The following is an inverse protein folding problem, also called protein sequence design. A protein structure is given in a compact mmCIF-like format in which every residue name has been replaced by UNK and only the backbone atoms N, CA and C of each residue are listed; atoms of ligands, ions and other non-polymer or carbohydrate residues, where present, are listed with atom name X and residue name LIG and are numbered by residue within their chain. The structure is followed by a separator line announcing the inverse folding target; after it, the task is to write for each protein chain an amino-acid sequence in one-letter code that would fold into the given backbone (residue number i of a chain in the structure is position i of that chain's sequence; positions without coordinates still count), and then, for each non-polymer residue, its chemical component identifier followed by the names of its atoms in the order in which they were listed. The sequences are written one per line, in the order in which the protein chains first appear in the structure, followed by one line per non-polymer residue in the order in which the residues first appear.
data_IF_817103979850
#
_entry.id   IF_817103979850
#
_cell.length_a   1.000
_cell.length_b   1.000
_cell.length_c   1.000
_cell.angle_alpha   90.00
_cell.angle_beta   90.00
_cell.angle_gamma   90.00
#
_symmetry.space_group_name_H-M   'P 1'
#
loop_
_entity.id
_entity.type
_entity.pdbx_description
1 polymer ?
#
# COMPACT_ATOMS: atom_id res chain seq x y z
N UNK A 1 -8.78 -2.37 3.99
CA UNK A 1 -8.01 -1.88 3.61
C UNK A 1 -7.45 -1.32 4.70
N UNK A 2 -6.62 -0.63 5.40
CA UNK A 2 -5.93 0.18 6.24
C UNK A 2 -5.10 0.95 6.37
N UNK A 3 -5.58 1.91 7.08
CA UNK A 3 -4.51 3.35 6.24
C UNK A 3 -4.53 4.19 8.25
N UNK A 4 -3.23 4.46 7.87
CA UNK A 4 -2.81 5.75 9.05
C UNK A 4 -3.37 6.89 9.15
N UNK A 5 -3.46 7.61 9.99
CA UNK A 5 -4.23 8.89 10.23
C UNK A 5 -2.87 9.50 10.66
N UNK A 6 -2.13 9.84 9.57
CA UNK A 6 -1.04 11.02 9.99
C UNK A 6 -1.03 11.99 10.26
N UNK A 7 0.09 13.25 10.48
CA UNK A 7 -0.31 14.44 10.93
C UNK A 7 0.41 15.39 10.07
N UNK A 8 0.39 16.53 8.50
CA UNK A 8 1.21 17.04 8.26
C UNK A 8 1.03 18.17 8.76
N UNK A 9 2.09 19.13 9.17
CA UNK A 9 2.42 20.36 9.25
C UNK A 9 2.10 21.47 8.09
N UNK A 10 2.30 20.80 7.19
CA UNK A 10 1.74 21.52 5.86
C UNK A 10 0.48 21.94 5.72
N UNK A 11 -0.50 21.19 6.41
CA UNK A 11 -1.99 21.49 5.98
C UNK A 11 -2.33 22.37 7.04
N UNK A 12 -1.41 22.75 8.63
CA UNK A 12 -1.92 24.08 8.94
C UNK A 12 -2.07 25.23 8.22
N UNK A 13 -3.19 25.75 9.12
CA UNK A 13 -3.68 27.00 8.84
C UNK A 13 -2.41 28.21 8.59
N UNK A 14 -1.84 29.05 8.00
CA UNK A 14 -0.96 29.99 7.53
C UNK A 14 -0.72 30.35 9.06
N UNK A 15 -1.29 31.14 10.21
CA UNK A 15 -1.35 31.61 11.47
C UNK A 15 -0.83 30.99 12.61
N UNK A 16 -1.10 29.66 12.09
CA UNK A 16 -0.86 28.63 13.30
C UNK A 16 0.67 28.08 13.19
N UNK A 17 1.39 27.86 11.64
CA UNK A 17 2.59 27.53 11.23
C UNK A 17 3.64 28.71 12.35
N UNK A 18 3.69 28.56 13.34
CA UNK A 18 4.98 28.34 14.04
C UNK A 18 5.90 27.25 14.71
N UNK A 19 7.26 28.27 14.53
CA UNK A 19 7.81 27.18 15.26
C UNK A 19 7.90 25.85 16.21
N UNK A 20 6.89 26.90 17.40
CA UNK A 20 6.25 26.13 18.28
C UNK A 20 5.13 24.97 18.28
N UNK A 21 4.18 25.47 17.42
CA UNK A 21 3.02 24.45 17.03
C UNK A 21 3.73 23.29 15.90
N UNK A 22 4.83 23.78 15.48
CA UNK A 22 5.12 22.41 14.29
C UNK A 22 6.27 21.46 14.62
N UNK A 23 6.46 21.82 15.97
CA UNK A 23 7.37 21.20 16.88
C UNK A 23 7.47 20.78 17.91
N UNK A 24 6.67 21.48 18.79
CA UNK A 24 6.24 21.19 19.99
C UNK A 24 4.82 20.26 20.40
N UNK A 25 4.20 20.86 19.27
CA UNK A 25 2.47 20.79 19.90
C UNK A 25 1.89 20.11 18.87
N UNK A 26 2.01 20.06 17.68
CA UNK A 26 1.87 18.97 16.90
C UNK A 26 2.62 18.11 15.86
N UNK A 27 2.93 17.14 16.85
CA UNK A 27 4.27 16.47 16.74
C UNK A 27 3.60 14.75 16.10
N UNK A 28 2.48 14.20 16.01
CA UNK A 28 2.69 13.24 15.96
C UNK A 28 1.51 12.70 15.30
N UNK A 29 0.66 11.73 14.24
CA UNK A 29 -0.72 11.67 14.02
C UNK A 29 -1.44 10.19 15.06
N UNK A 30 -2.53 10.31 14.71
CA UNK A 30 -3.61 9.28 15.31
C UNK A 30 -4.52 8.83 15.24
N UNK A 31 -3.99 7.42 15.23
CA UNK A 31 -4.67 6.01 14.78
C UNK A 31 -4.42 5.45 13.58
N UNK A 32 -5.90 4.41 13.23
CA UNK A 32 -6.03 4.50 11.75
C UNK A 32 -7.11 4.29 11.67
N UNK A 33 -7.67 4.19 10.24
CA UNK A 33 -9.33 3.73 9.66
C UNK A 33 -8.66 2.50 9.03
N UNK A 34 -10.27 1.94 9.05
CA UNK A 34 -10.22 0.43 8.58
C UNK A 34 -11.21 0.10 7.74
N UNK A 35 -11.60 0.16 6.48
CA UNK A 35 -12.83 -0.75 5.86
C UNK A 35 -12.70 -2.08 5.78
N UNK A 36 -13.84 -2.92 4.77
CA UNK A 36 -13.88 -3.82 4.67
C UNK A 36 -13.85 -3.28 2.90
N UNK A 37 -13.44 -4.30 1.82
CA UNK A 37 -13.23 -4.00 0.42
C UNK A 37 -14.28 -4.35 -0.48
N UNK A 38 -15.22 -5.21 0.37
CA UNK A 38 -16.38 -5.72 -0.20
C UNK A 38 -17.78 -4.80 0.29
N UNK A 39 -17.92 -3.93 0.72
CA UNK A 39 -19.08 -3.29 1.61
C UNK A 39 -18.91 -1.87 1.55
N UNK A 40 -20.09 -1.17 1.22
CA UNK A 40 -20.43 0.11 1.50
C UNK A 40 -21.14 0.81 1.96
N UNK A 41 -21.77 2.02 2.48
CA UNK A 41 -22.86 2.30 3.02
C UNK A 41 -23.49 2.69 1.94
N UNK A 42 -24.97 3.56 2.50
CA UNK A 42 -26.14 3.61 1.29
C UNK A 42 -25.76 4.68 0.40
N UNK A 43 -24.95 5.16 1.14
CA UNK A 43 -24.25 6.68 0.28
C UNK A 43 -23.04 6.67 -0.95
N UNK A 44 -22.87 5.03 -0.47
CA UNK A 44 -21.51 4.68 -1.65
C UNK A 44 -20.59 4.97 -0.65
N UNK A 45 -20.22 5.45 0.58
CA UNK A 45 -19.07 5.61 1.38
C UNK A 45 -18.23 4.12 1.81
N UNK A 46 -17.36 4.07 2.21
CA UNK A 46 -16.83 2.81 3.05
C UNK A 46 -17.38 2.67 3.98
N UNK A 47 -17.42 0.94 4.42
CA UNK A 47 -18.28 0.67 5.68
C UNK A 47 -16.83 0.18 6.34
N UNK A 48 -16.52 1.90 7.30
CA UNK A 48 -15.62 1.52 8.43
C UNK A 48 -15.81 0.63 9.44
N UNK A 49 -14.63 -0.66 9.30
CA UNK A 49 -14.65 -1.37 10.76
C UNK A 49 -14.00 -0.40 12.33
N UNK A 50 -12.79 -0.16 11.39
CA UNK A 50 -12.04 1.37 12.82
C UNK A 50 -12.19 2.49 12.28
N UNK A 51 -12.73 3.03 12.99
CA UNK A 51 -13.22 4.70 12.71
C UNK A 51 -13.12 5.34 14.23
N UNK A 52 -13.90 6.71 14.38
CA UNK A 52 -14.06 7.64 14.90
C UNK A 52 -12.03 7.82 15.61
N UNK A 53 -12.28 9.00 16.44
CA UNK A 53 -11.17 9.72 17.18
C UNK A 53 -11.39 9.86 18.66
N UNK A 54 -11.02 8.58 19.51
CA UNK A 54 -10.02 7.97 19.82
C UNK A 54 -10.56 6.79 18.86
N UNK A 55 -9.72 6.04 17.82
CA UNK A 55 -9.73 4.89 17.27
C UNK A 55 -10.87 3.64 17.78
N UNK A 56 -12.13 3.52 17.55
CA UNK A 56 -13.38 2.20 17.50
C UNK A 56 -12.84 1.24 16.55
N UNK A 57 -13.08 0.00 17.28
CA UNK A 57 -13.21 -1.14 16.26
C UNK A 57 -14.61 -2.01 16.66
N UNK A 58 -15.05 -2.11 15.83
CA UNK A 58 -16.62 -3.08 15.20
C UNK A 58 -16.61 -4.59 15.96
N UNK A 59 -15.21 -4.84 15.37
CA UNK A 59 -14.70 -6.07 14.98
C UNK A 59 -13.50 -6.41 16.00
N UNK A 60 -13.63 -6.15 17.48
CA UNK A 60 -12.81 -6.18 18.47
C UNK A 60 -11.24 -6.18 18.32
N UNK A 61 -10.99 -5.34 17.52
CA UNK A 61 -9.51 -4.89 17.46
C UNK A 61 -8.96 -4.23 18.41
N UNK A 62 -8.10 -4.01 19.38
CA UNK A 62 -8.02 -3.01 20.22
C UNK A 62 -6.57 -2.22 19.64
N UNK A 63 -6.73 -1.38 19.92
CA UNK A 63 -5.33 0.03 19.61
C UNK A 63 -5.31 0.73 20.93
N UNK A 64 -4.42 0.42 21.34
CA UNK A 64 -3.89 0.67 23.09
C UNK A 64 -2.95 1.97 22.52
N UNK A 65 -1.96 2.21 21.97
CA UNK A 65 -1.04 3.19 21.38
C UNK A 65 -1.25 3.85 19.90
N UNK A 66 -2.48 4.36 19.80
CA UNK A 66 -2.59 5.37 18.57
C UNK A 66 -1.88 6.27 18.22
N UNK A 67 -1.01 7.00 18.85
CA UNK A 67 -0.29 8.00 18.52
C UNK A 67 0.94 7.36 17.33
N UNK A 68 1.53 8.31 16.57
CA UNK A 68 1.96 7.80 15.32
C UNK A 68 2.79 9.02 15.36
N UNK A 69 4.46 9.08 15.83
CA UNK A 69 5.15 9.93 15.70
C UNK A 69 6.39 9.42 14.43
N UNK A 70 6.23 8.43 14.41
CA UNK A 70 7.49 8.11 12.63
C UNK A 70 5.84 6.76 11.88
N UNK A 71 6.36 7.44 10.86
CA UNK A 71 5.15 7.45 9.61
C UNK A 71 5.78 7.45 8.34
N UNK A 72 4.76 7.51 6.95
CA UNK A 72 5.46 7.92 6.05
C UNK A 72 5.39 9.46 5.94
N UNK A 73 4.70 10.42 6.69
CA UNK A 73 4.72 11.85 6.47
C UNK A 73 5.83 12.44 7.27
N UNK A 74 6.55 13.04 7.18
CA UNK A 74 7.59 13.80 7.64
C UNK A 74 8.18 15.40 7.30
N UNK A 75 7.06 16.52 7.52
CA UNK A 75 6.76 17.78 7.11
C UNK A 75 8.01 18.60 7.56
N UNK A 76 8.57 18.70 9.14
CA UNK A 76 9.36 19.42 9.56
C UNK A 76 11.19 18.82 9.93
N UNK A 77 10.84 17.69 9.29
CA UNK A 77 12.29 17.09 9.69
C UNK A 77 12.84 16.88 10.86
N UNK A 78 11.73 17.08 12.20
CA UNK A 78 11.99 16.93 13.63
C UNK A 78 10.73 17.31 14.77
N UNK A 79 10.56 16.59 15.32
CA UNK A 79 9.77 17.37 16.71
C UNK A 79 10.68 17.27 17.83
N UNK A 80 10.22 17.55 19.03
CA UNK A 80 10.56 17.71 20.34
C UNK A 80 9.39 17.61 21.19
N UNK A 81 9.58 16.61 21.92
CA UNK A 81 8.83 16.11 23.00
C UNK A 81 9.02 16.31 24.41
N UNK A 82 8.37 15.66 25.69
CA UNK A 82 8.10 15.88 26.64
C UNK A 82 8.78 17.55 27.18
N UNK A 83 8.75 18.35 25.96
CA UNK A 83 8.82 20.00 26.74
C UNK A 83 7.88 20.73 27.63
N UNK A 84 7.90 21.64 28.21
CA UNK A 84 6.41 22.71 28.59
C UNK A 84 5.56 22.52 28.43
N UNK A 85 5.53 22.69 27.01
CA UNK A 85 4.32 22.09 25.82
C UNK A 85 3.68 21.11 25.90
N UNK A 86 2.08 21.05 25.83
CA UNK A 86 1.75 19.44 26.05
C UNK A 86 1.32 19.30 24.47
N UNK A 87 1.57 18.28 24.11
CA UNK A 87 1.54 17.95 22.78
C UNK A 87 0.13 17.73 22.06
N UNK A 88 -0.84 17.90 21.18
CA UNK A 88 -2.07 17.99 20.76
C UNK A 88 -1.94 16.25 19.90
N UNK A 89 -3.18 16.02 20.71
CA UNK A 89 -3.54 14.32 20.94
C UNK A 89 -4.82 14.48 19.73
N UNK A 90 -6.08 15.01 20.39
CA UNK A 90 -6.59 15.10 19.34
C UNK A 90 -8.32 15.78 19.60
N UNK A 91 -8.97 16.61 18.89
CA UNK A 91 -10.12 17.26 19.13
C UNK A 91 -11.15 16.46 19.48
N UNK A 92 -11.69 16.99 20.42
CA UNK A 92 -13.09 16.09 21.16
C UNK A 92 -13.99 17.49 21.36
N UNK A 93 -14.91 17.03 20.55
CA UNK A 93 -16.03 18.64 20.77
C UNK A 93 -15.13 19.89 20.01
N UNK A 94 -15.72 20.54 21.24
CA UNK A 94 -15.34 21.94 21.40
C UNK A 94 -13.42 22.63 21.86
N UNK A 95 -13.40 21.58 22.61
CA UNK A 95 -12.03 20.98 23.60
C UNK A 95 -11.14 20.65 22.49
N UNK A 96 -9.74 20.25 23.15
CA UNK A 96 -8.87 19.61 22.50
C UNK A 96 -8.37 18.88 23.62
N UNK A 97 -8.05 17.63 23.29
CA UNK A 97 -7.42 16.72 24.18
C UNK A 97 -5.46 17.05 24.31
N UNK A 98 -5.18 16.63 25.17
CA UNK A 98 -3.50 16.71 25.09
C UNK A 98 -2.82 15.66 25.90
N UNK A 99 -1.29 15.07 24.99
CA UNK A 99 -0.76 14.58 26.24
C UNK A 99 0.80 14.27 26.31
N UNK A 100 1.51 13.82 26.74
CA UNK A 100 2.77 14.00 26.86
C UNK A 100 3.30 12.40 26.51
N UNK A 101 4.65 12.60 25.63
CA UNK A 101 5.22 11.42 24.91
C UNK A 101 5.82 10.68 26.27
N UNK A 102 5.63 9.32 26.69
CA UNK A 102 5.43 8.07 28.01
C UNK A 102 7.01 7.26 27.19
N UNK A 103 7.13 7.20 25.63
CA UNK A 103 7.94 6.31 25.15
C UNK A 103 9.66 6.41 25.35
N UNK A 104 9.95 5.44 24.52
CA UNK A 104 11.42 5.28 25.07
C UNK A 104 12.46 5.98 23.92
N UNK A 105 11.87 6.36 22.52
CA UNK A 105 12.51 7.18 21.49
C UNK A 105 12.75 7.96 21.36
N UNK A 106 13.62 8.65 20.46
CA UNK A 106 14.28 10.10 20.62
C UNK A 106 15.41 10.33 21.39
N UNK A 107 16.12 11.39 21.10
CA UNK A 107 17.26 11.23 21.89
C UNK A 107 17.15 12.61 22.54
N UNK A 108 17.88 12.45 23.87
CA UNK A 108 17.62 13.40 25.03
C UNK A 108 18.31 14.44 24.96
N UNK A 109 17.77 15.82 24.50
CA UNK A 109 18.50 17.23 24.80
C UNK A 109 19.51 17.97 25.81
N UNK A 110 20.19 17.27 26.02
CA UNK A 110 21.23 17.78 26.71
C UNK A 110 21.63 18.69 26.06
N UNK A 111 22.85 19.13 26.69
CA UNK A 111 23.31 20.89 26.46
C UNK A 111 24.08 20.34 25.33
N UNK A 112 24.94 19.19 25.48
CA UNK A 112 26.20 18.81 24.11
C UNK A 112 24.62 18.74 22.61
N UNK A 113 23.72 17.89 23.19
CA UNK A 113 22.86 17.48 21.96
C UNK A 113 21.89 19.29 21.44
N UNK A 114 21.53 19.73 22.18
CA UNK A 114 21.03 21.19 21.81
C UNK A 114 22.13 22.11 20.95
N UNK A 115 23.62 22.14 21.10
CA UNK A 115 24.23 22.38 20.26
C UNK A 115 24.65 21.85 19.15
N UNK A 116 24.40 20.41 18.87
CA UNK A 116 24.70 19.60 18.01
C UNK A 116 23.53 19.78 16.91
N UNK A 117 21.95 19.80 17.21
CA UNK A 117 20.72 20.28 16.99
C UNK A 117 20.97 21.26 16.24
N UNK A 118 21.49 22.48 16.95
CA UNK A 118 21.09 24.02 16.24
C UNK A 118 22.11 24.22 14.90
N UNK A 119 23.32 23.42 15.42
CA UNK A 119 24.46 23.31 14.34
C UNK A 119 23.57 22.43 12.82
N UNK A 120 23.34 21.50 13.42
CA UNK A 120 22.18 20.26 11.88
C UNK A 120 21.18 21.26 11.31
N UNK A 121 20.45 21.94 12.51
CA UNK A 121 19.03 22.37 11.65
C UNK A 121 19.04 24.36 11.67
N UNK A 122 20.02 24.37 11.66
CA UNK A 122 20.24 26.25 11.70
C UNK A 122 19.51 26.92 12.21
N UNK A 123 18.74 26.43 13.45
CA UNK A 123 18.28 27.11 14.38
C UNK A 123 18.18 27.23 15.77
N UNK A 124 18.32 28.58 16.48
CA UNK A 124 18.82 28.76 17.45
C UNK A 124 17.89 28.38 18.99
N UNK A 125 16.89 28.06 18.36
CA UNK A 125 15.28 27.42 19.13
C UNK A 125 15.71 26.65 19.99
N UNK A 126 16.81 25.47 19.61
CA UNK A 126 17.27 24.77 20.68
C UNK A 126 17.78 24.72 21.91
N UNK A 127 18.71 26.66 22.11
CA UNK A 127 18.96 26.64 22.87
C UNK A 127 18.39 27.86 24.04
N UNK A 128 17.50 28.82 23.19
CA UNK A 128 17.15 30.07 23.67
C UNK A 128 15.62 29.47 23.81
N UNK A 129 15.00 28.20 23.61
CA UNK A 129 13.74 27.94 23.57
C UNK A 129 13.31 27.66 25.48
N UNK A 130 12.80 28.75 26.05
CA UNK A 130 12.22 28.32 27.68
C UNK A 130 11.29 27.05 27.76
N UNK A 131 10.60 26.33 26.72
CA UNK A 131 10.35 25.24 26.82
C UNK A 131 10.82 23.86 26.59
N UNK A 132 12.07 23.75 26.36
CA UNK A 132 12.72 22.54 26.46
C UNK A 132 13.34 22.88 27.58
N UNK A 133 13.22 21.52 28.26
CA UNK A 133 13.44 21.14 29.61
C UNK A 133 14.57 19.90 29.49
N UNK A 134 15.34 19.23 30.74
CA UNK A 134 16.37 18.86 30.88
C UNK A 134 15.63 17.30 30.46
N UNK A 135 14.26 16.60 30.22
CA UNK A 135 13.38 15.57 29.94
C UNK A 135 13.34 15.78 28.12
N UNK A 136 13.55 16.88 28.05
CA UNK A 136 12.48 16.76 26.68
C UNK A 136 13.63 15.76 25.44
N UNK A 137 13.13 15.25 25.02
CA UNK A 137 13.85 14.54 23.61
C UNK A 137 13.34 14.60 22.49
N UNK A 138 14.13 15.18 21.02
CA UNK A 138 14.40 15.36 19.96
C UNK A 138 14.01 14.14 19.13
N UNK A 139 13.05 14.41 18.26
CA UNK A 139 12.59 12.62 17.33
C UNK A 139 12.61 13.50 16.02
N UNK A 140 13.81 12.78 15.39
CA UNK A 140 14.32 13.19 13.56
C UNK A 140 14.40 11.63 12.67
N UNK A 141 14.48 11.84 11.44
CA UNK A 141 14.76 10.71 10.61
C UNK A 141 13.04 9.99 10.64
N UNK A 142 11.91 10.80 10.90
CA UNK A 142 10.81 10.44 11.08
C UNK A 142 10.41 9.73 10.10
N UNK A 143 10.35 9.97 8.88
CA UNK A 143 9.60 9.22 7.61
C UNK A 143 10.35 7.89 8.05
N UNK A 144 9.27 7.03 7.86
CA UNK A 144 9.99 5.36 7.27
C UNK A 144 10.78 4.84 6.68
N UNK A 145 10.96 5.72 5.29
CA UNK A 145 11.89 5.61 4.10
C UNK A 145 13.17 6.12 4.32
N UNK A 146 13.29 7.27 5.22
CA UNK A 146 14.57 8.09 5.57
C UNK A 146 14.97 7.39 6.71
N UNK A 147 14.55 6.79 7.20
CA UNK A 147 14.77 6.34 8.39
C UNK A 147 15.78 5.42 8.22
N UNK A 148 15.25 3.70 7.72
CA UNK A 148 15.94 2.71 7.33
C UNK A 148 16.55 3.12 6.20
N UNK A 149 16.87 3.96 5.16
CA UNK A 149 17.90 4.36 4.19
C UNK A 149 19.31 4.82 5.21
N UNK A 150 18.91 5.33 6.33
CA UNK A 150 19.72 6.22 6.90
C UNK A 150 20.45 5.10 8.29
N UNK A 151 20.05 3.72 8.27
CA UNK A 151 20.43 2.87 8.85
C UNK A 151 20.92 1.68 8.42
N UNK A 152 20.21 1.09 6.79
CA UNK A 152 20.98 0.56 6.13
C UNK A 152 20.88 0.81 4.49
N UNK A 153 22.12 2.08 4.32
CA UNK A 153 21.79 2.35 2.84
C UNK A 153 22.57 1.64 2.22
N UNK A 154 22.39 0.44 2.54
CA UNK A 154 23.22 -0.82 1.52
C UNK A 154 21.84 -1.91 0.93
N UNK A 155 20.91 -1.76 1.62
CA UNK A 155 19.85 -2.47 0.99
C UNK A 155 18.95 -0.83 0.25
N UNK A 156 18.41 -2.08 -0.97
CA UNK A 156 16.89 -1.17 -1.47
C UNK A 156 15.90 -1.48 -0.80
N UNK A 157 14.91 -0.61 -0.59
CA UNK A 157 13.60 -0.88 -0.06
C UNK A 157 12.03 -0.91 -1.42
N UNK A 158 11.09 -1.98 -1.22
CA UNK A 158 10.10 -1.34 -1.31
C UNK A 158 9.23 0.16 -1.53
N UNK A 159 9.11 0.51 -2.52
CA UNK A 159 7.93 2.03 -2.47
C UNK A 159 7.02 1.82 -1.45
N UNK A 160 6.80 0.54 -1.05
CA UNK A 160 5.22 0.71 -0.21
C UNK A 160 5.41 0.11 1.40
N UNK A 161 6.15 0.83 2.26
CA UNK A 161 6.04 0.63 2.77
C UNK A 161 4.26 0.27 4.08
N UNK A 162 3.90 -0.75 4.78
CA UNK A 162 2.19 -0.77 5.26
C UNK A 162 2.09 -0.63 6.66
N UNK A 163 1.09 -0.09 7.27
CA UNK A 163 1.10 -0.37 8.96
C UNK A 163 0.17 -1.12 9.06
N UNK A 164 0.26 -1.74 10.28
CA UNK A 164 0.25 -2.77 10.87
C UNK A 164 -0.43 -3.02 12.39
N UNK A 165 -1.49 -3.43 12.85
CA UNK A 165 -2.05 -3.48 14.47
C UNK A 165 -1.25 -4.93 14.77
N UNK A 166 -0.86 -4.87 16.19
CA UNK A 166 -0.20 -6.09 16.64
C UNK A 166 -0.24 -5.26 18.45
N UNK A 167 -1.06 -6.24 18.87
CA UNK A 167 -0.95 -6.08 20.34
C UNK A 167 -1.50 -5.03 21.10
N UNK A 168 -2.48 -4.40 20.24
CA UNK A 168 -2.98 -3.09 20.78
C UNK A 168 -1.79 -1.99 20.00
N UNK A 169 -0.93 -1.81 19.03
CA UNK A 169 0.26 -0.55 18.86
C UNK A 169 0.14 -1.19 17.48
N UNK A 170 0.90 0.04 16.97
CA UNK A 170 0.87 0.36 15.21
C UNK A 170 2.59 0.33 14.60
N UNK A 171 2.48 -0.50 13.73
CA UNK A 171 3.90 -0.74 13.41
C UNK A 171 3.80 -0.80 11.86
N UNK A 172 4.94 0.02 11.61
CA UNK A 172 5.13 -0.34 9.93
C UNK A 172 5.77 -1.45 9.62
N UNK A 173 5.93 -2.68 8.46
CA UNK A 173 6.31 -3.33 8.34
C UNK A 173 6.91 -3.01 6.83
N UNK A 174 8.48 -2.51 6.21
CA UNK A 174 8.91 -2.50 4.72
C UNK A 174 10.10 -3.48 4.12
N UNK A 175 9.66 -3.55 3.13
CA UNK A 175 10.06 -4.65 2.30
C UNK A 175 11.65 -4.13 1.83
N UNK A 176 12.66 -5.21 2.49
CA UNK A 176 14.00 -4.95 2.36
C UNK A 176 14.40 -5.95 1.39
N UNK A 177 15.65 -5.38 0.22
CA UNK A 177 15.70 -6.18 -0.90
C UNK A 177 17.90 -5.98 -1.08
N UNK A 178 18.14 -6.98 -0.93
CA UNK A 178 19.91 -7.12 -1.31
C UNK A 178 19.93 -7.02 -2.57
N UNK A 179 20.67 -6.69 -3.37
CA UNK A 179 20.84 -6.34 -4.74
C UNK A 179 22.27 -5.98 -5.48
N UNK A 180 22.46 -6.57 -6.49
CA UNK A 180 23.83 -6.17 -7.04
C UNK A 180 23.41 -6.11 -8.55
N UNK A 181 24.36 -4.91 -9.40
CA UNK A 181 23.98 -4.81 -10.85
C UNK A 181 25.33 -5.75 -11.79
N UNK A 182 26.22 -6.49 -11.32
CA UNK A 182 27.19 -7.42 -11.55
C UNK A 182 27.31 -8.97 -11.89
N UNK A 183 26.10 -9.28 -11.78
CA UNK A 183 26.00 -10.28 -11.89
C UNK A 183 25.67 -10.79 -13.34
N UNK A 184 26.71 -11.83 -13.43
CA UNK A 184 27.18 -12.54 -14.72
C UNK A 184 26.03 -13.11 -15.53
N UNK A 185 25.85 -12.93 -17.05
CA UNK A 185 25.12 -13.08 -17.55
C UNK A 185 23.52 -13.34 -17.28
N UNK A 186 23.35 -11.95 -16.68
CA UNK A 186 22.17 -11.33 -16.13
C UNK A 186 21.75 -10.25 -16.55
N UNK A 187 20.39 -9.60 -17.26
CA UNK A 187 20.02 -8.48 -18.00
C UNK A 187 20.01 -7.43 -16.92
N UNK A 188 20.20 -6.34 -16.77
CA UNK A 188 20.06 -5.37 -16.08
C UNK A 188 19.01 -4.26 -16.24
N UNK A 189 18.17 -4.40 -15.08
CA UNK A 189 16.99 -3.42 -15.34
C UNK A 189 16.87 -2.68 -14.16
N UNK A 190 16.32 -1.08 -14.32
CA UNK A 190 16.13 -0.33 -13.04
C UNK A 190 14.80 -0.36 -13.19
N UNK A 191 14.60 -0.43 -11.55
CA UNK A 191 13.08 -0.80 -11.21
C UNK A 191 12.79 0.43 -10.80
N UNK A 192 11.39 1.19 -10.79
CA UNK A 192 10.67 2.48 -10.71
C UNK A 192 9.97 2.22 -9.28
N UNK A 193 9.86 0.91 -8.67
CA UNK A 193 9.08 0.75 -7.94
C UNK A 193 9.75 0.11 -6.53
N UNK A 194 11.59 0.50 -6.54
CA UNK A 194 12.29 0.21 -5.23
C UNK A 194 13.05 1.39 -5.26
N UNK A 195 13.60 1.68 -4.12
CA UNK A 195 14.24 2.85 -3.48
C UNK A 195 15.38 2.20 -2.97
N UNK A 196 17.06 3.26 -2.63
CA UNK A 196 16.89 4.03 -3.92
C UNK A 196 16.55 3.64 -5.45
N UNK A 197 16.66 4.44 -6.10
CA UNK A 197 16.56 3.65 -8.29
C UNK A 197 17.85 3.59 -8.42
N UNK A 198 18.21 2.94 -8.35
CA UNK A 198 19.39 1.66 -9.06
C UNK A 198 19.49 0.65 -10.13
N UNK A 199 20.07 0.85 -10.74
CA UNK A 199 20.17 -0.25 -11.73
C UNK A 199 20.84 -1.61 -11.32
N UNK A 200 20.12 -2.84 -11.11
CA UNK A 200 20.27 -3.85 -10.62
C UNK A 200 20.22 -5.12 -12.27
N UNK A 201 20.81 -6.74 -11.39
CA UNK A 201 20.32 -7.71 -12.05
C UNK A 201 20.79 -8.45 -11.38
N UNK A 202 20.94 -8.52 -10.01
CA UNK A 202 20.26 -9.48 -8.86
C UNK A 202 19.54 -8.82 -8.22
N UNK A 203 18.27 -9.89 -7.42
CA UNK A 203 17.84 -8.75 -6.33
C UNK A 203 17.33 -9.75 -5.30
N UNK A 204 17.13 -10.07 -3.82
CA UNK A 204 16.12 -10.99 -3.71
C UNK A 204 15.31 -10.07 -2.30
N UNK A 205 14.61 -10.71 -1.92
CA UNK A 205 13.52 -10.00 -0.60
C UNK A 205 14.01 -10.42 0.62
N UNK A 206 15.26 -10.44 1.17
CA UNK A 206 16.08 -10.81 1.95
C UNK A 206 16.09 -10.15 3.58
N UNK A 207 15.64 -9.37 3.44
CA UNK A 207 14.66 -8.56 4.92
C UNK A 207 13.48 -8.19 4.83
N UNK A 208 12.91 -8.49 6.08
CA UNK A 208 11.94 -7.59 6.37
C UNK A 208 12.17 -6.65 7.66
N UNK A 209 11.58 -5.52 7.43
CA UNK A 209 11.65 -4.12 7.97
C UNK A 209 10.56 -3.90 9.17
N UNK A 210 10.64 -3.71 10.59
CA UNK A 210 9.17 -3.29 11.56
C UNK A 210 9.71 -2.13 12.58
N UNK A 211 9.38 -1.05 12.27
CA UNK A 211 9.12 0.21 12.47
C UNK A 211 8.24 -0.03 13.31
N UNK A 212 8.35 0.43 14.88
CA UNK A 212 7.58 1.04 15.75
C UNK A 212 7.07 2.68 15.42
N UNK A 213 5.48 2.83 15.09
CA UNK A 213 4.94 4.10 14.90
C UNK A 213 5.08 4.62 16.10
N UNK A 214 5.38 4.79 17.43
CA UNK A 214 5.72 5.33 18.38
C UNK A 214 6.77 5.32 18.87
N UNK A 215 7.96 4.46 19.41
CA UNK A 215 9.12 5.01 19.72
C UNK A 215 10.44 4.80 18.18
N UNK A 216 9.61 4.94 17.24
CA UNK A 216 10.78 4.98 16.17
C UNK A 216 11.78 3.72 16.23
N UNK A 217 11.40 2.44 17.21
CA UNK A 217 12.72 1.38 17.42
C UNK A 217 12.68 0.36 15.69
N UNK A 218 13.53 0.17 15.23
CA UNK A 218 13.88 -0.03 13.64
C UNK A 218 14.43 -2.07 13.97
N UNK A 219 13.83 -3.08 13.52
CA UNK A 219 14.33 -3.89 13.58
C UNK A 219 14.34 -4.62 12.00
N UNK A 220 15.89 -5.16 11.87
CA UNK A 220 15.99 -5.45 10.33
C UNK A 220 15.61 -7.14 10.31
N UNK A 221 14.84 -8.06 10.16
CA UNK A 221 14.49 -9.35 10.13
C UNK A 221 15.07 -9.94 8.86
N UNK A 222 15.82 -10.97 8.97
CA UNK A 222 16.73 -11.73 8.16
C UNK A 222 15.35 -12.86 7.67
N UNK A 223 14.57 -12.69 6.61
CA UNK A 223 13.54 -13.36 5.74
C UNK A 223 13.93 -14.53 4.45
N UNK A 224 15.22 -14.21 3.92
CA UNK A 224 15.46 -15.17 3.26
C UNK A 224 17.47 -15.27 3.72
N UNK A 225 17.30 -16.49 4.79
CA UNK A 225 18.65 -16.92 5.32
C UNK A 225 19.65 -17.50 4.15
N UNK A 226 19.41 -18.47 3.31
CA UNK A 226 20.22 -18.45 1.83
C UNK A 226 20.78 -17.74 0.84
N UNK A 227 20.54 -16.44 1.39
CA UNK A 227 21.01 -15.29 -0.15
C UNK A 227 22.68 -14.87 1.00
N UNK A 228 23.51 -15.19 0.27
CA UNK A 228 24.68 -14.99 0.45
C UNK A 228 24.93 -13.50 0.68
N UNK A 229 24.48 -12.53 -0.05
CA UNK A 229 24.61 -10.77 0.44
C UNK A 229 24.00 -10.69 2.09
N UNK A 230 22.61 -11.21 2.31
CA UNK A 230 22.49 -10.85 3.71
C UNK A 230 23.10 -11.81 4.80
N UNK A 231 24.02 -13.18 4.55
CA UNK A 231 24.65 -13.83 5.31
C UNK A 231 26.02 -12.79 5.47
N UNK A 232 26.33 -11.87 4.65
CA UNK A 232 28.23 -10.96 4.20
C UNK A 232 27.44 -10.21 5.51
N UNK A 233 26.37 -9.45 5.20
CA UNK A 233 26.08 -8.32 6.02
C UNK A 233 25.69 -8.30 7.10
N UNK A 234 25.36 -9.75 7.67
CA UNK A 234 24.91 -10.23 9.09
C UNK A 234 26.11 -10.28 9.58
N UNK A 235 26.96 -10.64 9.02
CA UNK A 235 28.37 -10.92 9.75
C UNK A 235 29.43 -9.09 9.77
N UNK A 236 29.10 -8.43 8.74
CA UNK A 236 29.38 -7.13 8.96
C UNK A 236 29.17 -6.47 9.94
N UNK A 237 27.30 -6.81 10.43
CA UNK A 237 26.58 -5.93 11.07
C UNK A 237 26.19 -6.98 12.12
N UNK A 238 26.95 -7.36 12.70
CA UNK A 238 26.12 -8.63 13.90
C UNK A 238 25.08 -8.46 14.84
N UNK A 239 24.48 -7.00 14.85
CA UNK A 239 24.12 -6.61 16.05
C UNK A 239 22.55 -5.87 15.15
N UNK A 240 22.76 -5.79 14.11
CA UNK A 240 21.87 -5.02 13.03
C UNK A 240 20.16 -5.59 12.57
N UNK A 241 21.33 -7.58 12.41
CA UNK A 241 20.07 -8.18 11.76
C UNK A 241 20.05 -9.17 12.88
N UNK A 242 18.53 -9.42 12.85
CA UNK A 242 17.69 -10.57 13.28
C UNK A 242 17.30 -12.11 12.72
N UNK A 243 17.13 -13.34 13.05
CA UNK A 243 16.28 -13.98 12.72
C UNK A 243 15.12 -13.96 12.55
N UNK A 244 14.23 -13.97 11.00
CA UNK A 244 12.81 -14.25 11.22
C UNK A 244 12.20 -14.52 12.78
N UNK A 245 12.34 -15.79 12.99
CA UNK A 245 12.28 -16.27 14.18
C UNK A 245 11.81 -15.87 15.41
N UNK A 246 12.60 -14.67 15.29
CA UNK A 246 12.44 -13.73 16.39
C UNK A 246 11.87 -12.32 16.96
N UNK A 247 10.89 -12.65 15.36
CA UNK A 247 9.55 -11.58 14.63
C UNK A 247 8.82 -11.92 15.92
N UNK A 248 7.67 -11.49 16.17
CA UNK A 248 6.78 -11.69 16.84
C UNK A 248 5.69 -12.14 16.19
N UNK A 249 5.12 -13.84 16.76
CA UNK A 249 4.21 -14.23 15.44
C UNK A 249 3.02 -13.59 15.25
N UNK A 250 2.51 -12.44 15.66
CA UNK A 250 1.17 -12.13 15.11
C UNK A 250 1.80 -11.01 14.19
N UNK A 251 3.29 -10.23 14.42
CA UNK A 251 3.35 -9.35 12.84
C UNK A 251 4.09 -10.16 11.80
N UNK A 252 4.09 -11.76 11.92
CA UNK A 252 4.09 -12.20 10.63
C UNK A 252 3.35 -12.69 9.80
N UNK A 253 2.79 -12.60 10.79
CA UNK A 253 0.97 -13.07 9.81
C UNK A 253 0.70 -11.71 8.89
N UNK A 254 1.25 -10.57 9.25
CA UNK A 254 1.10 -9.36 8.04
C UNK A 254 1.98 -9.36 7.32
N UNK A 255 2.85 -10.45 6.81
CA UNK A 255 3.89 -10.46 5.87
C UNK A 255 3.14 -11.28 4.63
N UNK A 256 3.42 -9.93 3.46
CA UNK A 256 2.57 -9.92 2.28
C UNK A 256 3.79 -10.35 0.84
N UNK A 257 3.42 -10.63 0.20
CA UNK A 257 4.83 -10.70 -1.17
C UNK A 257 5.17 -9.29 -1.47
N UNK A 258 6.18 -8.94 -1.35
CA UNK A 258 6.89 -7.65 -2.26
C UNK A 258 6.28 -7.35 -3.30
N UNK A 259 5.41 -5.77 -3.89
CA UNK A 259 4.88 -5.97 -5.03
C UNK A 259 6.08 -5.07 -5.95
N UNK A 260 7.20 -4.58 -5.95
CA UNK A 260 8.65 -4.32 -6.43
C UNK A 260 9.39 -5.30 -6.70
N UNK A 261 8.89 -6.23 -5.95
CA UNK A 261 9.75 -8.08 -6.78
C UNK A 261 8.88 -8.28 -7.42
N UNK A 262 7.38 -8.68 -6.81
CA UNK A 262 6.03 -9.19 -8.10
C UNK A 262 6.25 -8.63 -9.43
N UNK A 263 6.57 -7.09 -9.77
CA UNK A 263 6.72 -6.66 -10.77
C UNK A 263 7.87 -6.76 -11.43
N UNK A 264 8.90 -6.82 -11.02
CA UNK A 264 10.51 -7.27 -11.81
C UNK A 264 9.97 -9.04 -12.12
N UNK A 265 9.58 -9.43 -11.42
CA UNK A 265 9.56 -10.87 -11.54
C UNK A 265 8.10 -11.43 -13.10
N UNK A 266 6.75 -10.28 -12.95
CA UNK A 266 6.15 -10.44 -14.03
C UNK A 266 6.87 -9.98 -15.44
N UNK A 267 7.76 -8.78 -15.09
CA UNK A 267 8.18 -8.30 -16.37
C UNK A 267 9.40 -9.39 -16.77
N UNK A 268 9.88 -9.91 -16.34
CA UNK A 268 10.88 -11.08 -16.77
C UNK A 268 10.19 -11.98 -17.12
N UNK A 269 9.31 -12.80 -16.75
CA UNK A 269 8.26 -14.02 -17.19
C UNK A 269 7.87 -13.43 -18.34
N UNK A 270 7.31 -12.46 -18.75
CA UNK A 270 6.47 -11.63 -19.98
C UNK A 270 7.30 -11.76 -21.11
N UNK A 271 8.80 -12.56 -21.31
CA UNK A 271 9.84 -12.78 -21.98
C UNK A 271 10.13 -14.45 -21.77
N UNK A 272 10.71 -14.90 -20.64
CA UNK A 272 11.20 -16.14 -20.08
C UNK A 272 10.10 -17.38 -19.81
N UNK A 273 9.14 -16.98 -20.16
CA UNK A 273 8.36 -18.35 -20.54
C UNK A 273 8.22 -19.15 -21.54
N UNK A 274 9.05 -18.19 -22.72
CA UNK A 274 9.43 -18.99 -24.14
C UNK A 274 10.34 -20.21 -23.77
N UNK A 275 10.03 -21.14 -24.09
CA UNK A 275 10.93 -22.27 -24.02
C UNK A 275 11.84 -22.69 -25.07
N UNK A 276 10.75 -22.38 -26.32
CA UNK A 276 12.21 -22.82 -28.15
C UNK A 276 12.95 -21.02 -27.70
N UNK A 277 14.32 -21.83 -27.87
CA UNK A 277 15.27 -20.65 -28.26
C UNK A 277 15.35 -19.85 -29.38
N UNK A 278 14.59 -20.51 -29.84
CA UNK A 278 14.10 -19.18 -31.79
C UNK A 278 13.06 -18.20 -31.44
N UNK A 279 12.19 -18.63 -30.72
CA UNK A 279 10.82 -18.03 -30.44
C UNK A 279 11.39 -16.94 -29.42
N UNK A 280 12.35 -17.13 -28.22
CA UNK A 280 12.92 -16.80 -27.38
C UNK A 280 13.89 -15.46 -27.56
N UNK A 281 14.63 -16.13 -28.66
CA UNK A 281 15.41 -14.80 -29.79
C UNK A 281 14.79 -14.07 -30.31
N UNK A 282 13.63 -14.52 -31.28
CA UNK A 282 13.13 -13.42 -31.87
C UNK A 282 12.24 -12.47 -30.97
N UNK A 283 11.70 -13.13 -29.93
CA UNK A 283 10.67 -13.03 -29.20
C UNK A 283 8.86 -12.71 -29.68
N UNK A 284 9.24 -13.49 -30.47
CA UNK A 284 7.83 -14.06 -31.20
C UNK A 284 6.45 -14.15 -30.24
N UNK A 285 6.54 -14.51 -29.01
CA UNK A 285 4.90 -15.19 -28.17
C UNK A 285 5.53 -14.26 -26.96
N UNK A 286 6.21 -13.19 -27.05
CA UNK A 286 6.80 -12.26 -26.02
C UNK A 286 4.67 -11.83 -24.86
N UNK A 287 4.67 -11.68 -24.02
CA UNK A 287 3.75 -10.85 -23.27
C UNK A 287 3.84 -9.70 -22.92
N UNK A 288 3.03 -8.80 -22.64
CA UNK A 288 2.52 -7.87 -22.03
C UNK A 288 1.94 -7.45 -20.59
N UNK A 289 2.19 -6.39 -19.56
CA UNK A 289 0.90 -6.06 -18.87
C UNK A 289 0.42 -5.34 -19.82
N UNK A 290 -1.18 -5.57 -19.76
CA UNK A 290 -2.00 -4.38 -19.76
C UNK A 290 -2.25 -3.66 -19.44
N UNK A 291 -3.14 -2.85 -20.09
CA UNK A 291 -3.71 -1.72 -19.74
C UNK A 291 -5.33 -1.50 -19.14
N UNK A 292 -5.50 -0.35 -18.38
CA UNK A 292 -6.63 -0.42 -17.73
C UNK A 292 -7.38 1.14 -18.46
N UNK A 293 -8.43 1.53 -17.47
CA UNK A 293 -8.79 2.88 -17.69
C UNK A 293 -8.84 2.80 -16.49
N UNK A 294 -8.22 3.94 -15.71
CA UNK A 294 -8.32 4.56 -14.85
C UNK A 294 -8.88 5.89 -14.87
N UNK A 295 -9.69 6.33 -13.84
CA UNK A 295 -9.65 7.90 -14.13
C UNK A 295 -10.70 8.61 -15.71
N UNK A 296 -9.57 8.66 -16.40
CA UNK A 296 -9.70 9.51 -18.06
C UNK A 296 -8.36 8.66 -18.80
N UNK A 297 -7.70 7.62 -17.92
CA UNK A 297 -6.80 7.90 -18.81
C UNK A 297 -6.89 6.36 -18.92
N UNK A 298 -5.99 5.55 -20.08
CA UNK A 298 -5.11 4.53 -20.35
C UNK A 298 -4.07 3.99 -19.48
N UNK A 299 -3.88 3.91 -18.51
CA UNK A 299 -2.83 3.35 -17.60
C UNK A 299 -2.46 1.71 -17.50
N UNK A 300 -0.87 1.51 -17.58
CA UNK A 300 -0.78 0.12 -17.42
C UNK A 300 -1.22 -0.70 -15.96
N UNK A 301 -1.78 -1.62 -15.95
CA UNK A 301 -2.14 -2.36 -14.49
C UNK A 301 -0.97 -2.50 -13.67
N UNK A 302 -1.45 -1.98 -12.55
CA UNK A 302 -0.60 -2.39 -11.51
C UNK A 302 -0.83 -3.86 -10.29
N UNK A 303 -0.08 -4.62 -9.93
CA UNK A 303 -0.13 -5.70 -9.50
C UNK A 303 -0.89 -5.16 -7.76
N UNK A 304 -2.15 -5.90 -7.94
CA UNK A 304 -3.33 -6.10 -6.47
C UNK A 304 -3.28 -7.69 -5.79
N UNK A 305 -3.78 -6.92 -5.07
CA UNK A 305 -4.09 -8.05 -3.59
C UNK A 305 -5.69 -8.58 -3.99
N UNK A 306 -5.48 -9.76 -4.16
CA UNK A 306 -6.99 -10.52 -3.78
C UNK A 306 -7.08 -11.62 -2.83
N UNK A 307 -7.72 -12.03 -2.55
CA UNK A 307 -8.43 -13.24 -2.12
C UNK A 307 -8.75 -14.27 -2.86
N UNK A 308 -7.77 -15.20 -3.18
CA UNK A 308 -8.42 -16.48 -4.77
C UNK A 308 -8.18 -17.73 -3.27
N UNK A 309 -9.47 -18.62 -3.86
CA UNK A 309 -9.29 -19.81 -3.67
C UNK A 309 -8.60 -20.80 -4.48
N UNK A 310 -7.57 -21.26 -3.49
CA UNK A 310 -6.47 -22.26 -4.25
C UNK A 310 -6.46 -23.74 -3.50
N UNK A 311 -6.47 -24.57 -4.47
CA UNK A 311 -6.87 -25.98 -4.15
C UNK A 311 -7.82 -25.70 -2.85
N UNK A 312 -8.87 -25.54 -2.68
CA UNK A 312 -9.77 -25.65 -1.74
C UNK A 312 -9.63 -24.32 -0.29
N UNK A 313 -8.41 -23.54 -0.80
CA UNK A 313 -7.90 -22.50 0.40
C UNK A 313 -7.87 -21.44 0.14
N UNK A 314 -9.02 -20.30 1.05
CA UNK A 314 -8.23 -18.98 0.63
C UNK A 314 -6.90 -18.73 0.83
N UNK A 315 -6.38 -18.52 -0.67
CA UNK A 315 -5.03 -17.62 0.20
C UNK A 315 -5.11 -15.87 -0.24
N UNK A 316 -4.07 -15.61 0.57
CA UNK A 316 -4.15 -13.80 -0.13
C UNK A 316 -2.85 -13.68 -1.09
N UNK A 317 -3.34 -13.18 -2.00
CA UNK A 317 -2.79 -13.44 -3.16
C UNK A 317 -2.50 -11.52 -3.84
N UNK A 318 -0.95 -12.06 -4.62
CA UNK A 318 -0.91 -10.64 -5.27
C UNK A 318 -0.91 -11.00 -6.55
N UNK A 319 -1.43 -10.24 -7.49
CA UNK A 319 -1.72 -10.86 -8.98
C UNK A 319 -1.58 -9.59 -9.69
N UNK A 320 -1.25 -9.93 -11.54
CA UNK A 320 -1.14 -9.56 -12.68
C UNK A 320 -2.14 -10.59 -14.23
N UNK A 321 -2.68 -10.01 -14.74
CA UNK A 321 -2.75 -10.62 -15.78
C UNK A 321 -1.75 -10.17 -16.77
N UNK A 322 -2.04 -11.01 -17.99
CA UNK A 322 -0.97 -11.05 -19.27
C UNK A 322 -1.73 -11.02 -20.39
N UNK A 323 -1.50 -10.19 -21.53
CA UNK A 323 -1.66 -10.14 -22.59
C UNK A 323 -0.55 -10.59 -23.91
N UNK A 324 -0.98 -11.36 -24.73
CA UNK A 324 0.46 -11.39 -26.16
C UNK A 324 0.44 -9.88 -26.31
N UNK A 325 1.99 -9.98 -26.93
CA UNK A 325 2.37 -8.58 -27.56
C UNK A 325 1.51 -7.94 -28.58
N UNK A 326 1.31 -7.26 -28.62
CA UNK A 326 -0.27 -6.56 -30.11
C UNK A 326 -1.17 -6.96 -30.06
N UNK A 327 -1.49 -7.87 -29.05
CA UNK A 327 -3.30 -8.24 -28.74
C UNK A 327 -3.60 -7.68 -27.43
N UNK A 328 -5.13 -7.88 -27.25
CA UNK A 328 -5.76 -7.43 -26.27
C UNK A 328 -6.49 -8.72 -25.67
N UNK A 329 -6.46 -9.75 -26.34
CA UNK A 329 -6.91 -10.94 -25.45
C UNK A 329 -6.26 -11.65 -24.52
N UNK A 330 -6.38 -12.07 -22.50
CA UNK A 330 -5.69 -12.79 -22.01
C UNK A 330 -5.23 -13.70 -22.33
N UNK A 331 -3.86 -13.76 -22.19
CA UNK A 331 -3.36 -15.51 -22.13
C UNK A 331 -2.66 -16.02 -21.01
N UNK A 332 -2.80 -15.75 -19.95
CA UNK A 332 -2.29 -15.75 -18.50
C UNK A 332 -2.66 -15.23 -17.81
N UNK A 333 -2.78 -15.68 -16.05
CA UNK A 333 -2.52 -14.99 -15.16
C UNK A 333 -1.40 -15.13 -13.95
N UNK A 334 -0.27 -14.30 -13.46
CA UNK A 334 0.69 -14.57 -12.69
C UNK A 334 0.64 -14.02 -11.39
N UNK A 335 0.53 -14.84 -10.21
CA UNK A 335 0.58 -14.82 -8.69
C UNK A 335 1.43 -14.79 -7.73
N UNK A 336 1.27 -14.25 -6.56
CA UNK A 336 2.80 -14.93 -5.68
C UNK A 336 1.75 -14.76 -4.25
N UNK A 337 1.94 -15.88 -3.37
CA UNK A 337 1.54 -15.80 -1.99
C UNK A 337 2.23 -15.18 -1.15
N UNK A 338 2.14 -14.67 0.33
CA UNK A 338 2.88 -14.20 1.31
C UNK A 338 4.27 -15.41 1.70
N UNK A 339 4.06 -16.46 1.16
CA UNK A 339 5.64 -17.62 1.29
C UNK A 339 6.33 -17.28 0.09
N UNK A 340 5.97 -16.81 -0.61
CA UNK A 340 6.67 -16.51 -1.73
C UNK A 340 6.90 -18.01 -2.88
N UNK A 341 5.62 -18.82 -2.92
CA UNK A 341 5.73 -19.75 -3.78
C UNK A 341 4.38 -18.53 -5.57
N UNK A 342 5.34 -18.93 -6.17
CA UNK A 342 4.36 -17.86 -7.78
C UNK A 342 3.83 -18.85 -8.41
N UNK A 343 2.61 -18.27 -9.14
CA UNK A 343 1.55 -19.14 -10.04
C UNK A 343 1.22 -18.69 -11.12
N UNK A 344 1.34 -19.63 -12.13
CA UNK A 344 0.98 -18.49 -13.63
C UNK A 344 0.22 -19.80 -13.69
N UNK A 345 -0.88 -18.91 -14.04
CA UNK A 345 -2.31 -19.97 -15.27
C UNK A 345 -2.15 -19.51 -16.47
N UNK A 346 -1.91 -20.12 -17.53
CA UNK A 346 -2.29 -19.84 -18.95
C UNK A 346 -3.62 -20.73 -19.19
N UNK A 347 -4.29 -19.46 -20.05
CA UNK A 347 -5.48 -20.15 -20.55
C UNK A 347 -5.13 -20.78 -22.13
N UNK A 348 -6.09 -21.53 -22.22
CA UNK A 348 -6.33 -22.57 -23.73
C UNK A 348 -6.13 -21.81 -24.39
N UNK A 349 -5.23 -21.74 -25.58
CA UNK A 349 -5.12 -20.88 -26.99
C UNK A 349 -6.39 -21.18 -27.96
N UNK A 350 -7.10 -22.59 -27.66
CA UNK A 350 -8.59 -22.98 -27.84
C UNK A 350 -9.78 -21.73 -27.67
N UNK A 351 -9.80 -21.24 -26.01
CA UNK A 351 -10.70 -20.37 -25.85
C UNK A 351 -10.08 -18.69 -26.13
N UNK A 352 -11.10 -17.82 -26.00
CA UNK A 352 -10.80 -16.51 -26.26
C UNK A 352 -11.27 -15.82 -25.13
N UNK A 353 -10.28 -15.63 -24.08
CA UNK A 353 -10.75 -14.67 -22.94
C UNK A 353 -10.25 -13.08 -22.80
N UNK A 354 -11.74 -12.43 -23.15
CA UNK A 354 -11.13 -10.79 -23.20
C UNK A 354 -9.80 -10.48 -22.44
N UNK A 355 -9.50 -9.45 -22.50
CA UNK A 355 -8.86 -8.93 -21.89
C UNK A 355 -9.02 -7.66 -21.08
N UNK A 356 -8.28 -6.80 -20.50
CA UNK A 356 -8.89 -5.97 -19.58
C UNK A 356 -9.32 -4.66 -20.74
N UNK A 357 -8.71 -4.23 -22.07
CA UNK A 357 -9.16 -3.02 -22.82
C UNK A 357 -10.03 -3.33 -23.67
N UNK A 358 -10.21 -4.95 -24.07
CA UNK A 358 -11.34 -5.46 -24.51
C UNK A 358 -12.95 -5.19 -23.41
N UNK A 359 -13.06 -5.76 -22.41
CA UNK A 359 -13.84 -5.47 -21.64
C UNK A 359 -14.18 -3.98 -21.10
N UNK A 360 -13.33 -2.90 -21.44
CA UNK A 360 -13.25 -1.66 -21.03
C UNK A 360 -14.13 -0.97 -22.40
N UNK A 361 -13.80 -1.42 -23.51
CA UNK A 361 -14.65 -1.18 -24.69
C UNK A 361 -15.75 -1.83 -24.93
N UNK A 362 -15.88 -2.96 -24.47
CA UNK A 362 -17.61 -3.32 -23.94
C UNK A 362 -18.05 -2.50 -22.94
N UNK A 363 -18.14 -2.00 -22.04
CA UNK A 363 -18.25 -1.38 -20.94
C UNK A 363 -18.82 -0.04 -21.83
N UNK A 364 -17.92 1.08 -23.08
CA UNK A 364 -17.78 1.92 -23.05
C UNK A 364 -18.92 2.05 -24.64
N UNK A 365 -19.35 0.54 -25.06
CA UNK A 365 -19.77 0.66 -26.21
C UNK A 365 -21.72 -0.19 -25.50
N UNK A 366 -21.36 -0.35 -24.39
CA UNK A 366 -23.47 -0.62 -23.74
C UNK A 366 -23.70 0.66 -23.88
N UNK A 367 -25.13 0.58 -24.45
CA UNK A 367 -25.83 1.80 -24.71
C UNK A 367 -26.36 2.31 -23.53
N UNK A 368 -26.99 1.60 -22.67
CA UNK A 368 -27.34 1.94 -21.48
C UNK A 368 -25.86 2.69 -20.68
N UNK A 369 -25.01 1.99 -20.51
CA UNK A 369 -23.87 2.51 -19.66
C UNK A 369 -23.35 3.56 -19.89
N UNK A 370 -23.30 3.75 -21.29
CA UNK A 370 -22.37 5.00 -22.01
C UNK A 370 -23.65 6.40 -22.04
N UNK A 371 -24.90 6.21 -21.79
CA UNK A 371 -25.49 7.11 -21.46
C UNK A 371 -25.79 7.34 -20.41
N UNK A 372 -25.45 6.68 -19.21
CA UNK A 372 -25.51 6.96 -17.49
C UNK A 372 -24.14 7.75 -17.26
N UNK A 373 -22.71 7.12 -17.61
CA UNK A 373 -21.38 7.71 -18.12
C UNK A 373 -21.82 9.07 -18.39
N UNK A 374 -22.26 9.35 -19.51
CA UNK A 374 -22.07 10.56 -20.07
C UNK A 374 -22.92 11.36 -19.70
N UNK A 375 -24.09 11.29 -18.53
CA UNK A 375 -25.02 11.76 -17.92
C UNK A 375 -24.66 12.48 -16.74
N UNK A 376 -23.64 11.53 -16.17
CA UNK A 376 -22.91 11.68 -14.71
C UNK A 376 -21.20 12.32 -15.51
N UNK A 377 -21.13 12.22 -16.15
CA UNK A 377 -19.78 13.65 -16.45
C UNK A 377 -20.29 14.88 -17.20
N UNK A 378 -21.47 15.55 -16.83
CA UNK A 378 -22.09 16.81 -17.85
C UNK A 378 -21.28 17.83 -16.01
N UNK A 379 -21.27 19.03 -16.43
CA UNK A 379 -20.95 20.40 -15.81
C UNK A 379 -21.61 19.83 -14.09
N UNK A 380 -20.48 19.76 -13.59
CA UNK A 380 -21.20 20.34 -11.60
C UNK A 380 -20.64 18.34 -11.30
N UNK A 381 -20.06 17.49 -12.08
CA UNK A 381 -19.72 16.40 -11.46
C UNK A 381 -18.70 15.42 -12.44
N UNK A 382 -18.07 14.87 -11.92
CA UNK A 382 -16.98 13.58 -12.90
C UNK A 382 -17.17 12.50 -12.16
N UNK A 383 -17.09 11.38 -13.47
CA UNK A 383 -16.93 10.25 -13.00
C UNK A 383 -15.71 9.98 -12.93
N UNK A 384 -15.21 8.90 -12.40
CA UNK A 384 -13.77 8.45 -11.54
C UNK A 384 -14.30 6.53 -11.93
N UNK A 385 -13.96 6.27 -12.75
CA UNK A 385 -13.63 5.05 -13.29
C UNK A 385 -12.42 4.45 -12.35
N UNK A 386 -12.50 3.46 -11.48
CA UNK A 386 -11.51 2.72 -10.14
C UNK A 386 -11.34 1.71 -11.38
N UNK A 387 -9.93 1.11 -10.07
CA UNK A 387 -9.34 -0.23 -11.03
C UNK A 387 -10.04 -1.09 -11.59
N UNK A 388 -9.94 -1.83 -13.03
CA UNK A 388 -10.49 -3.24 -13.36
C UNK A 388 -9.66 -4.09 -12.39
N UNK A 389 -10.65 -4.87 -12.08
CA UNK A 389 -9.70 -6.04 -10.77
C UNK A 389 -10.46 -7.55 -12.01
N UNK A 390 -9.05 -8.42 -12.20
CA UNK A 390 -9.62 -9.42 -12.91
C UNK A 390 -9.36 -10.45 -12.46
N UNK A 391 -10.39 -11.25 -12.01
CA UNK A 391 -10.61 -11.79 -10.68
C UNK A 391 -11.21 -13.56 -11.44
N UNK A 392 -10.03 -14.53 -11.54
CA UNK A 392 -9.98 -16.02 -11.63
C UNK A 392 -11.33 -16.51 -10.89
N UNK A 393 -12.22 -17.30 -11.70
CA UNK A 393 -13.44 -18.07 -10.87
C UNK A 393 -13.33 -19.70 -11.46
N UNK A 394 -12.46 -20.42 -11.32
CA UNK A 394 -12.86 -21.79 -11.75
C UNK A 394 -12.21 -21.85 -12.64
N UNK A 395 -12.37 -21.85 -14.01
CA UNK A 395 -11.82 -22.12 -15.13
C UNK A 395 -12.71 -20.65 -16.10
N UNK A 396 -12.83 -19.52 -15.40
CA UNK A 396 -13.20 -18.44 -16.35
C UNK A 396 -12.64 -17.03 -15.27
N UNK A 397 -13.04 -15.84 -16.05
CA UNK A 397 -12.45 -14.46 -15.46
C UNK A 397 -13.74 -13.86 -15.11
N UNK A 398 -14.13 -13.41 -13.89
CA UNK A 398 -14.64 -12.04 -13.60
C UNK A 398 -14.11 -11.05 -13.39
N UNK A 399 -14.51 -9.86 -14.21
CA UNK A 399 -13.90 -8.65 -14.39
C UNK A 399 -14.80 -7.46 -13.67
N UNK A 400 -14.38 -6.58 -12.40
CA UNK A 400 -15.47 -5.88 -11.66
C UNK A 400 -14.37 -4.75 -12.00
N UNK A 401 -15.00 -3.32 -11.75
CA UNK A 401 -14.54 -1.91 -11.62
C UNK A 401 -15.69 -1.20 -10.84
N UNK A 402 -15.03 -0.62 -10.18
CA UNK A 402 -15.98 0.16 -9.34
C UNK A 402 -15.91 1.69 -10.21
N UNK A 403 -17.17 2.34 -10.09
CA UNK A 403 -17.44 3.59 -10.43
C UNK A 403 -17.84 4.57 -9.34
N UNK A 404 -17.07 6.07 -9.69
CA UNK A 404 -17.07 6.69 -8.19
C UNK A 404 -17.88 7.94 -8.95
N UNK A 405 -18.49 8.73 -8.57
CA UNK A 405 -19.05 10.60 -9.03
C UNK A 405 -18.62 10.99 -7.53
N UNK A 406 -17.66 12.11 -7.99
CA UNK A 406 -17.35 13.13 -7.32
C UNK A 406 -17.74 14.42 -8.24
N UNK A 407 -18.31 15.27 -7.26
CA UNK A 407 -19.05 16.81 -7.38
C UNK A 407 -17.96 18.09 -7.36
N UNK A 408 -17.65 18.66 -8.28
CA UNK A 408 -16.73 19.76 -8.84
C UNK A 408 -16.44 20.19 -7.50
N UNK A 409 -17.39 20.60 -6.54
CA UNK A 409 -16.90 21.36 -5.15
C UNK A 409 -16.98 20.48 -4.15
N UNK A 410 -17.49 19.15 -4.79
CA UNK A 410 -17.25 17.92 -3.17
C UNK A 410 -15.40 17.34 -3.04
N UNK A 411 -15.16 16.73 -2.01
CA UNK A 411 -14.16 17.01 -2.05
C UNK A 411 -13.83 14.92 -2.06
N UNK A 412 -14.84 14.04 -1.47
CA UNK A 412 -14.64 12.61 -1.75
C UNK A 412 -15.69 12.08 -2.59
N UNK A 413 -14.79 11.44 -3.22
CA UNK A 413 -15.68 10.54 -4.42
C UNK A 413 -16.85 9.64 -3.72
N UNK A 414 -18.02 9.39 -3.73
CA UNK A 414 -18.82 8.02 -3.30
C UNK A 414 -18.93 7.01 -4.89
N UNK A 415 -18.93 6.04 -4.43
CA UNK A 415 -19.39 5.06 -4.81
C UNK A 415 -20.68 5.09 -5.89
N UNK A 416 -20.60 5.05 -6.98
CA UNK A 416 -22.18 4.98 -7.22
C UNK A 416 -22.98 3.55 -8.22
N UNK A 417 -21.82 2.91 -8.79
CA UNK A 417 -21.73 2.03 -9.13
C UNK A 417 -21.24 0.78 -9.44
N UNK A 418 -21.03 -0.27 -9.59
CA UNK A 418 -20.62 -1.42 -9.70
C UNK A 418 -20.38 -1.77 -11.36
N UNK A 419 -19.69 -1.88 -12.04
CA UNK A 419 -19.63 -2.92 -13.52
C UNK A 419 -19.29 -4.02 -12.93
N UNK A 420 -19.68 -4.83 -13.42
CA UNK A 420 -18.80 -6.10 -13.58
C UNK A 420 -19.20 -6.75 -15.16
N UNK A 421 -18.15 -7.92 -15.22
CA UNK A 421 -18.33 -8.48 -16.60
C UNK A 421 -18.30 -9.69 -16.57
N UNK A 422 -18.58 -10.66 -17.41
CA UNK A 422 -18.05 -12.66 -17.75
C UNK A 422 -19.05 -12.99 -19.06
N UNK A 423 -17.91 -13.73 -19.37
CA UNK A 423 -18.12 -13.85 -20.74
C UNK A 423 -18.76 -12.98 -21.50
N UNK A 424 -18.33 -11.89 -21.78
CA UNK A 424 -18.59 -10.40 -22.94
C UNK A 424 -19.32 -10.37 -22.66
N UNK A 425 -20.49 -10.81 -21.54
CA UNK A 425 -21.75 -9.99 -20.60
C UNK A 425 -21.32 -8.87 -19.90
N UNK A 426 -22.28 -7.78 -19.89
CA UNK A 426 -21.22 -6.53 -19.28
C UNK A 426 -22.78 -6.26 -18.84
N UNK A 427 -22.60 -5.85 -17.54
CA UNK A 427 -23.90 -5.16 -16.13
C UNK A 427 -22.94 -3.92 -15.32
N UNK A 428 -24.09 -2.92 -15.24
CA UNK A 428 -23.83 -1.73 -14.23
C UNK A 428 -25.07 -1.88 -13.02
N UNK A 429 -24.64 -2.53 -11.73
CA UNK A 429 -25.71 -2.29 -10.58
C UNK A 429 -24.87 -1.16 -9.32
N UNK A 430 -26.06 -1.05 -8.28
CA UNK A 430 -25.82 -0.50 -7.52
C UNK A 430 -24.60 -1.32 -6.67
N UNK A 431 -24.71 -3.10 -6.17
CA UNK A 431 -23.58 -3.39 -5.59
C UNK A 431 -23.01 -4.18 -6.38
N UNK A 432 -21.30 -4.83 -5.94
CA UNK A 432 -21.45 -6.11 -6.54
C UNK A 432 -21.95 -7.56 -6.63
N UNK A 433 -23.39 -7.79 -5.37
CA UNK A 433 -24.11 -8.36 -5.68
C UNK A 433 -24.87 -8.61 -6.67
N UNK A 434 -25.52 -7.32 -6.68
CA UNK A 434 -26.71 -7.14 -7.52
C UNK A 434 -26.42 -7.31 -9.15
N UNK A 435 -24.75 -6.81 -9.55
CA UNK A 435 -24.18 -7.45 -10.56
C UNK A 435 -24.09 -8.52 -10.99
N UNK A 436 -23.21 -9.57 -9.65
CA UNK A 436 -23.32 -10.97 -9.86
C UNK A 436 -24.65 -11.34 -10.43
N UNK A 437 -25.90 -11.17 -9.37
CA UNK A 437 -27.57 -11.69 -9.98
C UNK A 437 -27.36 -11.82 -10.91
N UNK A 438 -27.33 -10.24 -11.71
CA UNK A 438 -27.83 -9.92 -13.17
C UNK A 438 -27.02 -11.24 -13.48
N UNK A 439 -25.51 -11.16 -14.12
CA UNK A 439 -24.97 -11.72 -15.09
C UNK A 439 -24.99 -13.15 -14.59
N UNK A 440 -25.26 -14.24 -13.56
CA UNK A 440 -25.68 -14.81 -13.55
C UNK A 440 -26.93 -15.42 -13.66
N UNK A 441 -28.14 -14.57 -13.96
CA UNK A 441 -29.65 -14.75 -13.53
C UNK A 441 -30.11 -15.25 -12.59
N UNK A 442 -29.65 -15.35 -11.08
CA UNK A 442 -29.61 -15.77 -10.20
C UNK A 442 -31.31 -15.35 -9.80
N UNK A 443 -32.37 -15.81 -9.84
CA UNK A 443 -33.43 -15.34 -9.81
C UNK A 443 -33.42 -15.45 -8.16
N UNK A 444 -34.12 -14.54 -7.05
CA UNK A 444 -33.90 -15.09 -5.87
C UNK A 444 -34.96 -15.64 -5.80
N UNK A 445 -34.84 -16.61 -4.50
CA UNK A 445 -35.75 -17.40 -4.21
C UNK A 445 -36.46 -16.68 -3.45
N UNK A 446 -38.12 -16.69 -3.69
CA UNK A 446 -39.13 -16.29 -3.02
C UNK A 446 -38.93 -16.65 -2.08
N UNK A 447 -38.65 -15.49 -0.60
CA UNK A 447 -39.10 -16.07 1.04
C UNK A 447 -40.28 -16.34 0.88
N UNK A 448 -40.42 -17.64 1.61
CA UNK A 448 -41.73 -17.98 1.86
C UNK A 448 -41.97 -17.14 3.10
N UNK A 449 -43.17 -16.50 2.51
CA UNK A 449 -43.34 -15.95 3.99
C UNK A 449 -44.42 -17.13 4.65
N UNK A 450 -43.88 -16.90 6.10
CA UNK A 450 -44.37 -17.93 7.05
C UNK A 450 -45.15 -16.53 8.31
#
# INVERSE_FOLDING_TARGET
MISARELSQNQLQPRAKTWLNEHLVYTHGYGVVANTVTEVTKEGLPQFIIKDIPPKSSVGISIDRPEIYYGEVDDVGYVVVNTKQKEFDYPMGDTNQYTMYAGTGGIKLSTINKITMTLKYGTLKFLLSGDITPNSKIMFHRSIRERVETIAPFLQYDNDPYIVISNGKLYYIQDAYTTDSKYPYSEPITPLTLHPFKPLNYIRNSVKVVIDAYNGKVDFYVFDPEDPLVQTYTRIFPNLFKSIDKMPKDLQKHIRYPQGLFEIQAQLYSVYHMEDPLVFYNKEDAWNIPKEIYETSAIIMEPYYVILEIDGKEEFMLMIPFTPNKKANMIAWFAANPYGDLIIYKFSKQELVYGPMQIEARIDQDAEISEQLTLWSQKGSSVIRGNLLVIPIANSILYVEPLYIKAEKGELPELKRVLAAYNGKVTMQLTLEDALKDLFAITPLKEKEI
#
